data_IF_384806078853
#
_entry.id   IF_384806078853
#
_cell.length_a   1.000
_cell.length_b   1.000
_cell.length_c   1.000
_cell.angle_alpha   90.00
_cell.angle_beta   90.00
_cell.angle_gamma   90.00
#
_symmetry.space_group_name_H-M   'P 1'
#
loop_
_entity.id
_entity.type
_entity.pdbx_description
1 polymer ?
#
# COMPACT_ATOMS: atom_id res chain seq x y z
N UNK A 1 -59.38 2.91 -15.67
CA UNK A 1 -58.30 1.25 -15.15
C UNK A 1 -57.28 1.32 -15.20
N UNK A 2 -56.53 1.81 -13.89
CA UNK A 2 -54.65 1.95 -13.86
C UNK A 2 -53.99 0.60 -13.66
N UNK A 3 -53.16 0.13 -14.93
CA UNK A 3 -52.57 -1.20 -15.08
C UNK A 3 -51.70 -0.36 -13.80
N UNK A 4 -51.47 -0.82 -12.17
CA UNK A 4 -50.28 -0.94 -11.28
C UNK A 4 -49.75 -1.79 -11.45
N UNK A 5 -48.15 -1.11 -12.33
CA UNK A 5 -47.12 -1.71 -12.72
C UNK A 5 -46.80 -2.38 -11.15
N UNK A 6 -46.44 -3.67 -11.08
CA UNK A 6 -45.92 -4.18 -9.82
C UNK A 6 -45.02 -4.45 -9.98
N UNK A 7 -44.16 -3.25 -9.55
CA UNK A 7 -42.97 -4.06 -9.54
C UNK A 7 -41.87 -5.34 -8.31
N UNK A 8 -41.92 -6.60 -9.02
CA UNK A 8 -41.57 -7.74 -8.55
C UNK A 8 -39.81 -7.04 -7.74
N UNK A 9 -40.19 -7.12 -6.86
CA UNK A 9 -38.89 -6.75 -5.93
C UNK A 9 -38.25 -8.29 -6.02
N UNK A 10 -37.65 -8.89 -6.73
CA UNK A 10 -36.35 -10.06 -6.20
C UNK A 10 -35.84 -9.66 -5.56
N UNK A 11 -35.29 -10.28 -4.71
CA UNK A 11 -34.66 -10.01 -3.77
C UNK A 11 -33.13 -10.21 -4.11
N UNK A 12 -32.37 -10.18 -4.19
CA UNK A 12 -30.84 -9.96 -4.35
C UNK A 12 -30.70 -11.05 -3.73
N UNK A 13 -30.16 -12.18 -4.83
CA UNK A 13 -29.31 -13.74 -4.24
C UNK A 13 -28.06 -13.18 -2.62
N UNK A 14 -28.40 -13.54 -2.22
CA UNK A 14 -27.16 -13.45 -0.85
C UNK A 14 -26.04 -13.75 -1.32
N UNK A 15 -24.44 -13.00 -0.40
CA UNK A 15 -23.54 -12.61 -1.32
C UNK A 15 -22.88 -14.06 -1.73
N UNK A 16 -22.84 -15.00 -0.67
CA UNK A 16 -22.18 -16.61 -1.21
C UNK A 16 -22.86 -16.91 -2.44
N UNK A 17 -24.28 -16.91 -2.54
CA UNK A 17 -24.70 -17.64 -3.60
C UNK A 17 -24.64 -16.41 -5.22
N UNK A 18 -23.89 -15.34 -5.64
CA UNK A 18 -23.11 -14.41 -6.32
C UNK A 18 -22.12 -15.37 -6.46
N UNK A 19 -21.37 -16.13 -5.59
CA UNK A 19 -19.57 -16.12 -5.46
C UNK A 19 -19.83 -17.22 -7.32
N UNK A 20 -18.71 -17.41 -7.96
CA UNK A 20 -17.83 -18.20 -9.44
C UNK A 20 -17.87 -18.97 -8.83
N UNK A 21 -17.79 -20.58 -9.14
CA UNK A 21 -16.83 -21.06 -8.87
C UNK A 21 -15.64 -21.66 -8.97
N UNK A 22 -15.09 -20.48 -10.10
CA UNK A 22 -13.89 -19.58 -9.86
C UNK A 22 -13.25 -18.83 -8.26
N UNK A 23 -14.32 -18.40 -8.18
CA UNK A 23 -14.02 -17.97 -6.70
C UNK A 23 -13.79 -18.89 -5.48
N UNK A 24 -14.81 -19.75 -5.63
CA UNK A 24 -14.70 -20.81 -4.52
C UNK A 24 -12.95 -21.78 -4.72
N UNK A 25 -13.09 -21.86 -6.17
CA UNK A 25 -11.75 -22.93 -6.49
C UNK A 25 -10.45 -21.87 -5.69
N UNK A 26 -10.30 -20.22 -5.80
CA UNK A 26 -9.54 -19.39 -5.99
C UNK A 26 -9.26 -19.70 -4.06
N UNK A 27 -10.19 -19.64 -3.44
CA UNK A 27 -10.46 -19.66 -1.70
C UNK A 27 -10.08 -21.14 -1.06
N UNK A 28 -10.19 -22.29 -1.77
CA UNK A 28 -10.08 -23.21 -1.65
C UNK A 28 -8.47 -23.68 -1.69
N UNK A 29 -7.64 -23.00 -3.33
CA UNK A 29 -6.32 -22.74 -3.30
C UNK A 29 -5.82 -22.30 -2.78
N UNK A 30 -5.82 -21.10 -2.09
CA UNK A 30 -5.15 -20.63 -1.00
C UNK A 30 -4.88 -21.39 0.75
N UNK A 31 -6.39 -21.51 0.96
CA UNK A 31 -6.79 -22.29 2.37
C UNK A 31 -5.94 -24.04 1.74
N UNK A 32 -5.92 -24.74 0.92
CA UNK A 32 -4.93 -26.11 0.68
C UNK A 32 -3.44 -24.95 0.57
N UNK A 33 -2.40 -23.72 0.05
CA UNK A 33 -1.37 -23.35 0.26
C UNK A 33 -0.89 -23.58 1.33
N UNK A 34 -2.10 -22.93 2.02
CA UNK A 34 -2.33 -22.45 4.05
C UNK A 34 -1.82 -23.78 5.05
N UNK A 35 -2.36 -24.23 4.69
CA UNK A 35 -2.57 -25.62 4.96
C UNK A 35 -1.38 -26.72 4.75
N UNK A 36 -0.96 -26.33 3.56
CA UNK A 36 0.49 -26.90 3.22
C UNK A 36 1.70 -26.32 4.01
N UNK A 37 1.72 -25.27 3.97
CA UNK A 37 2.28 -24.60 4.96
C UNK A 37 2.94 -25.15 6.07
N UNK A 38 1.26 -25.28 6.80
CA UNK A 38 1.55 -25.53 7.90
C UNK A 38 1.82 -26.92 8.70
N UNK A 39 1.34 -27.62 7.37
CA UNK A 39 2.59 -29.28 7.39
C UNK A 39 3.37 -29.42 7.28
N UNK A 40 4.31 -28.53 6.56
CA UNK A 40 5.20 -28.73 6.09
C UNK A 40 6.27 -27.84 6.93
N UNK A 41 6.11 -26.70 7.16
CA UNK A 41 7.25 -25.88 8.48
C UNK A 41 6.19 -25.43 9.23
N UNK A 42 5.25 -25.90 10.11
CA UNK A 42 4.44 -25.43 11.00
C UNK A 42 5.20 -25.83 12.51
N UNK A 43 6.10 -26.68 12.56
CA UNK A 43 7.26 -27.24 13.61
C UNK A 43 8.20 -26.02 13.57
N UNK A 44 8.52 -25.38 12.98
CA UNK A 44 9.33 -24.25 12.67
C UNK A 44 8.85 -22.80 13.10
N UNK A 45 7.40 -22.48 13.50
CA UNK A 45 6.80 -21.53 13.40
C UNK A 45 5.81 -21.32 14.96
N UNK A 46 6.26 -19.98 15.44
CA UNK A 46 5.21 -19.60 16.74
C UNK A 46 3.76 -19.72 16.53
N UNK A 47 3.09 -19.18 18.09
CA UNK A 47 1.66 -19.64 17.79
C UNK A 47 1.50 -18.23 16.85
N UNK A 48 1.74 -17.45 16.86
CA UNK A 48 1.64 -16.17 15.97
C UNK A 48 1.75 -16.16 14.57
N UNK A 49 2.65 -16.84 14.40
CA UNK A 49 2.95 -17.15 12.47
C UNK A 49 2.31 -18.17 12.10
N UNK A 50 1.59 -18.89 13.32
CA UNK A 50 0.55 -19.96 12.73
C UNK A 50 -1.09 -19.10 12.48
N UNK A 51 -1.03 -18.27 13.61
CA UNK A 51 -2.40 -17.83 13.72
C UNK A 51 -2.59 -16.72 12.47
N UNK A 52 -1.53 -15.66 11.83
CA UNK A 52 -1.07 -15.45 10.43
C UNK A 52 -1.57 -16.18 9.39
N UNK A 53 -0.73 -17.54 9.61
CA UNK A 53 -0.88 -18.25 8.00
C UNK A 53 -2.51 -18.82 7.85
N UNK A 54 -3.05 -19.32 8.75
CA UNK A 54 -4.59 -19.19 9.16
C UNK A 54 -5.41 -18.30 8.94
N UNK A 55 -5.14 -17.21 9.37
CA UNK A 55 -5.80 -15.95 9.24
C UNK A 55 -5.39 -15.31 6.97
N UNK A 56 -4.65 -15.67 6.97
CA UNK A 56 -4.23 -14.85 5.54
C UNK A 56 -5.00 -15.91 4.67
N UNK A 57 -5.11 -17.31 4.11
CA UNK A 57 -5.91 -18.11 3.14
C UNK A 57 -7.65 -16.84 3.42
N UNK A 58 -8.24 -16.89 4.53
CA UNK A 58 -9.89 -16.25 4.49
C UNK A 58 -9.83 -14.59 4.07
N UNK A 59 -8.92 -14.28 4.64
CA UNK A 59 -8.69 -12.25 4.49
C UNK A 59 -8.53 -12.52 3.12
N UNK A 60 -7.34 -12.97 2.51
CA UNK A 60 -7.55 -13.11 0.34
C UNK A 60 -8.49 -13.62 0.27
N UNK A 61 -8.97 -14.86 -0.06
CA UNK A 61 -10.31 -15.45 -0.42
C UNK A 61 -11.20 -14.16 -0.45
N UNK A 62 -11.62 -13.23 0.70
CA UNK A 62 -12.24 -12.46 1.17
C UNK A 62 -12.28 -10.94 0.00
N UNK A 63 -10.80 -11.07 -0.08
CA UNK A 63 -10.17 -10.45 -0.98
C UNK A 63 -10.24 -10.28 -2.33
N UNK A 64 -9.87 -11.62 -2.41
CA UNK A 64 -10.56 -12.17 -4.12
C UNK A 64 -11.76 -12.09 -4.14
N UNK A 65 -12.52 -12.11 -3.30
CA UNK A 65 -14.01 -12.36 -3.61
C UNK A 65 -14.90 -11.06 -4.35
N UNK A 66 -14.07 -9.74 -3.13
CA UNK A 66 -14.74 -8.86 -3.52
C UNK A 66 -13.92 -7.77 -4.34
N UNK A 67 -12.94 -8.14 -4.64
CA UNK A 67 -11.78 -7.59 -5.67
C UNK A 67 -11.16 -9.03 -6.91
N UNK A 68 -11.83 -8.73 -7.77
CA UNK A 68 -10.84 -9.63 -8.41
C UNK A 68 -9.63 -9.84 -9.11
N UNK A 69 -9.08 -8.44 -9.26
CA UNK A 69 -7.73 -8.62 -9.50
C UNK A 69 -6.92 -9.25 -8.40
N UNK A 70 -7.36 -9.26 -7.23
CA UNK A 70 -6.56 -9.85 -6.43
C UNK A 70 -5.79 -11.27 -6.75
N UNK A 71 -7.22 -11.81 -6.89
CA UNK A 71 -7.55 -13.50 -7.71
C UNK A 71 -5.82 -14.10 -8.68
N UNK A 72 -5.90 -13.07 -9.30
CA UNK A 72 -4.27 -13.07 -10.47
C UNK A 72 -2.89 -12.40 -9.25
N UNK A 73 -3.01 -11.50 -8.94
CA UNK A 73 -1.96 -10.77 -8.04
C UNK A 73 -1.22 -11.79 -7.27
N UNK A 74 -2.11 -12.33 -6.04
CA UNK A 74 -1.48 -13.20 -5.22
C UNK A 74 -0.55 -14.46 -5.80
N UNK A 75 -1.86 -15.26 -6.78
CA UNK A 75 -0.91 -16.42 -7.46
C UNK A 75 0.76 -16.31 -8.09
N UNK A 76 0.56 -15.05 -9.08
CA UNK A 76 1.51 -14.39 -9.76
C UNK A 76 2.55 -14.44 -9.10
N UNK A 77 2.69 -13.10 -7.88
CA UNK A 77 3.43 -12.94 -7.17
C UNK A 77 4.42 -13.87 -6.20
N UNK A 78 3.36 -15.05 -5.70
CA UNK A 78 3.43 -16.32 -5.32
C UNK A 78 4.53 -17.34 -6.10
N UNK A 79 4.31 -17.13 -7.45
CA UNK A 79 4.57 -18.45 -8.32
C UNK A 79 6.25 -17.70 -8.92
N UNK A 80 6.37 -15.95 -9.02
CA UNK A 80 7.20 -15.22 -9.37
C UNK A 80 8.52 -15.13 -7.97
N UNK A 81 8.16 -15.43 -6.63
CA UNK A 81 9.24 -15.38 -5.38
C UNK A 81 9.36 -16.63 -5.38
N UNK A 82 8.40 -17.35 -5.45
CA UNK A 82 9.42 -19.09 -4.82
C UNK A 82 9.86 -19.62 -6.25
N UNK A 83 9.60 -19.18 -7.63
CA UNK A 83 10.92 -19.19 -8.44
C UNK A 83 11.92 -18.71 -8.50
N UNK A 84 12.29 -17.60 -8.00
CA UNK A 84 12.74 -16.40 -7.96
C UNK A 84 13.96 -17.03 -6.21
N UNK A 85 12.97 -17.40 -5.11
CA UNK A 85 13.77 -18.26 -4.27
C UNK A 85 14.59 -19.19 -4.76
N UNK A 86 14.04 -20.46 -5.86
CA UNK A 86 15.00 -21.49 -5.95
C UNK A 86 15.99 -21.35 -6.96
N UNK A 87 16.28 -20.27 -7.51
CA UNK A 87 17.45 -19.89 -8.14
C UNK A 87 18.75 -19.41 -7.71
N UNK A 88 17.64 -18.58 -6.28
CA UNK A 88 18.80 -18.89 -5.17
C UNK A 88 19.51 -19.81 -5.00
N UNK A 89 18.98 -20.72 -4.48
CA UNK A 89 19.47 -22.34 -4.56
C UNK A 89 20.76 -22.15 -3.37
N UNK A 90 19.89 -21.36 -1.54
CA UNK A 90 20.51 -20.91 -0.71
C UNK A 90 21.98 -20.54 -0.87
N UNK A 91 22.23 -19.44 -1.88
CA UNK A 91 23.26 -18.68 -1.92
C UNK A 91 23.29 -17.41 -2.51
N UNK A 92 23.31 -16.46 -1.75
CA UNK A 92 23.32 -14.78 -1.99
C UNK A 92 23.61 -14.37 -3.57
N UNK A 93 25.04 -15.21 -3.28
CA UNK A 93 26.03 -14.89 -4.97
C UNK A 93 25.15 -15.11 -5.94
N UNK A 94 24.12 -16.36 -5.69
CA UNK A 94 23.37 -16.63 -7.28
C UNK A 94 22.52 -15.54 -7.64
N UNK A 95 22.58 -14.33 -6.85
CA UNK A 95 21.68 -12.69 -7.65
C UNK A 95 22.65 -12.23 -8.52
N UNK A 96 23.51 -12.29 -8.75
CA UNK A 96 25.03 -11.72 -9.92
C UNK A 96 24.90 -12.20 -10.62
N UNK A 97 24.83 -13.85 -10.87
CA UNK A 97 24.87 -14.93 -11.90
C UNK A 97 23.81 -15.54 -12.53
N UNK A 98 23.29 -15.61 -12.11
CA UNK A 98 21.61 -16.06 -12.67
C UNK A 98 21.13 -15.02 -13.27
N UNK A 99 20.45 -14.93 -14.73
CA UNK A 99 19.51 -14.08 -15.24
C UNK A 99 19.04 -13.42 -14.73
N UNK A 100 17.69 -14.74 -14.56
CA UNK A 100 16.50 -13.89 -13.82
C UNK A 100 16.42 -13.16 -12.67
N UNK A 101 17.66 -13.93 -11.93
CA UNK A 101 17.85 -12.86 -10.73
C UNK A 101 18.23 -11.54 -10.77
N UNK A 102 19.60 -11.57 -11.66
CA UNK A 102 20.64 -10.65 -11.64
C UNK A 102 19.68 -8.91 -12.73
N UNK A 103 18.63 -9.76 -13.22
CA UNK A 103 17.84 -8.89 -14.28
C UNK A 103 16.43 -8.25 -13.54
N UNK A 104 15.97 -9.30 -13.38
CA UNK A 104 14.76 -9.03 -12.77
C UNK A 104 14.05 -9.49 -11.28
N UNK A 105 14.47 -10.54 -10.71
CA UNK A 105 13.95 -11.18 -9.80
C UNK A 105 14.35 -11.06 -8.88
N UNK A 106 15.78 -10.31 -8.36
CA UNK A 106 16.47 -10.46 -7.09
C UNK A 106 15.50 -9.17 -6.54
N UNK A 107 15.74 -8.79 -5.18
CA UNK A 107 15.32 -7.68 -4.57
C UNK A 107 15.20 -6.46 -5.28
N UNK A 108 16.65 -5.96 -5.44
CA UNK A 108 16.91 -4.68 -5.81
C UNK A 108 16.58 -4.35 -7.21
N UNK A 109 16.58 -5.32 -7.93
CA UNK A 109 15.93 -5.73 -9.82
C UNK A 109 15.01 -5.39 -9.72
N UNK A 110 14.30 -6.27 -9.15
CA UNK A 110 12.17 -6.18 -9.15
C UNK A 110 11.95 -4.66 -8.88
N UNK A 111 12.40 -4.26 -7.13
CA UNK A 111 12.18 -2.78 -6.86
C UNK A 111 12.40 -1.90 -8.14
N UNK A 112 13.87 -2.05 -8.92
CA UNK A 112 14.27 -0.80 -10.10
C UNK A 112 13.46 -1.04 -10.80
N UNK A 113 12.43 -2.51 -11.70
CA UNK A 113 11.62 -2.22 -12.35
C UNK A 113 10.66 -1.84 -12.05
N UNK A 114 9.98 -2.14 -10.68
CA UNK A 114 8.69 -1.13 -9.92
C UNK A 114 9.11 0.23 -10.12
N UNK A 115 9.72 0.62 -9.87
CA UNK A 115 10.09 2.40 -9.68
C UNK A 115 10.19 2.51 -11.43
N UNK A 116 10.61 2.06 -12.24
CA UNK A 116 10.64 2.24 -13.44
C UNK A 116 8.80 2.34 -14.17
N UNK A 117 8.42 1.11 -13.95
CA UNK A 117 6.92 1.01 -14.60
C UNK A 117 6.30 2.25 -14.04
N UNK A 118 6.16 2.51 -12.14
CA UNK A 118 5.66 3.15 -12.21
C UNK A 118 5.96 4.87 -12.92
N UNK A 119 6.45 5.55 -13.02
CA UNK A 119 7.31 6.46 -13.98
C UNK A 119 6.86 6.21 -15.19
N UNK A 120 7.08 5.43 -15.96
CA UNK A 120 5.85 4.71 -17.43
C UNK A 120 4.80 5.06 -16.97
N UNK A 121 3.96 4.75 -15.68
CA UNK A 121 2.52 4.75 -15.93
C UNK A 121 2.17 6.19 -15.62
N UNK A 122 2.77 7.04 -14.68
CA UNK A 122 2.74 8.08 -14.47
C UNK A 122 2.60 9.07 -16.22
N UNK A 123 3.68 8.95 -17.02
CA UNK A 123 3.53 9.22 -18.39
C UNK A 123 2.46 8.77 -18.99
N UNK A 124 2.05 7.75 -19.28
CA UNK A 124 1.09 7.06 -19.94
C UNK A 124 -0.47 7.54 -19.18
N UNK A 125 -0.65 7.70 -18.07
CA UNK A 125 -1.58 8.43 -17.26
C UNK A 125 -2.21 10.06 -17.83
N UNK A 126 -0.79 10.69 -17.89
CA UNK A 126 -0.70 11.78 -18.12
C UNK A 126 -1.41 12.13 -19.40
N UNK A 127 -0.39 11.49 -20.86
CA UNK A 127 -0.97 11.04 -22.11
C UNK A 127 -2.18 11.01 -22.36
N UNK A 128 -2.45 9.89 -21.16
CA UNK A 128 -4.36 9.76 -21.55
C UNK A 128 -5.39 10.74 -20.93
N UNK A 129 -4.71 11.30 -19.96
CA UNK A 129 -5.65 12.29 -19.80
C UNK A 129 -5.99 13.77 -20.61
N UNK A 130 -4.48 13.94 -21.18
CA UNK A 130 -4.37 15.05 -21.84
C UNK A 130 -4.73 15.14 -22.97
N UNK A 131 -4.26 13.83 -24.41
CA UNK A 131 -4.97 13.50 -25.18
C UNK A 131 -6.37 13.01 -25.31
N UNK A 132 -7.09 12.52 -24.18
CA UNK A 132 -7.85 11.51 -24.18
C UNK A 132 -8.05 10.62 -24.67
N UNK A 133 -7.31 9.68 -24.56
CA UNK A 133 -6.90 8.31 -24.70
C UNK A 133 -7.03 7.83 -23.98
N UNK A 134 -7.95 6.36 -24.30
CA UNK A 134 -8.34 5.06 -23.60
C UNK A 134 -7.11 4.43 -23.80
N UNK A 135 -6.44 4.19 -24.80
CA UNK A 135 -5.54 3.83 -24.70
C UNK A 135 -3.96 4.00 -23.71
N UNK A 136 -4.00 5.29 -23.69
CA UNK A 136 -2.92 5.93 -23.09
C UNK A 136 -3.08 5.80 -21.77
N UNK A 137 -4.33 5.51 -21.23
CA UNK A 137 -4.71 5.99 -19.43
C UNK A 137 -4.89 4.02 -19.32
N UNK A 138 -5.04 3.15 -20.27
CA UNK A 138 -5.22 1.29 -20.31
C UNK A 138 -3.76 1.37 -20.02
N UNK A 139 -2.98 1.55 -20.15
CA UNK A 139 -1.50 1.50 -20.64
C UNK A 139 -0.89 1.93 -19.47
N UNK A 140 -1.48 3.00 -19.14
CA UNK A 140 -0.83 3.29 -17.78
C UNK A 140 -1.44 2.39 -16.36
N UNK A 141 -2.73 2.32 -16.46
CA UNK A 141 -2.74 0.91 -15.54
C UNK A 141 -2.51 -0.45 -15.86
N UNK A 142 -2.11 -0.76 -17.02
CA UNK A 142 -1.00 -2.06 -17.28
C UNK A 142 0.37 -1.82 -16.34
N UNK A 143 0.94 -0.79 -16.80
CA UNK A 143 2.12 -0.27 -15.63
C UNK A 143 1.93 -0.33 -14.95
N UNK A 144 1.25 0.23 -14.22
CA UNK A 144 0.80 0.01 -12.64
C UNK A 144 0.66 -1.06 -12.07
N UNK A 145 -0.29 -2.08 -12.64
CA UNK A 145 -0.35 -3.10 -12.21
C UNK A 145 1.22 -3.76 -12.52
N UNK A 146 1.69 -4.56 -13.90
CA UNK A 146 3.01 -4.81 -13.48
C UNK A 146 4.42 -4.03 -12.67
N UNK A 147 4.46 -2.91 -12.38
CA UNK A 147 4.89 -1.88 -11.05
C UNK A 147 4.42 -2.90 -9.93
N UNK A 148 3.15 -3.01 -9.07
CA UNK A 148 2.76 -3.50 -8.34
C UNK A 148 3.24 -5.05 -8.44
N UNK A 149 3.46 -5.67 -9.25
CA UNK A 149 3.53 -7.26 -9.41
C UNK A 149 5.14 -7.41 -9.31
N UNK A 150 5.56 -6.47 -9.55
CA UNK A 150 7.18 -6.33 -8.99
C UNK A 150 7.79 -6.30 -7.91
N UNK A 151 7.30 -5.04 -7.38
CA UNK A 151 7.32 -4.44 -6.29
C UNK A 151 6.84 -5.55 -5.11
N UNK A 152 5.69 -6.17 -5.14
CA UNK A 152 5.77 -7.26 -4.36
C UNK A 152 6.27 -8.55 -4.41
N UNK A 153 6.80 -8.82 -5.51
CA UNK A 153 7.99 -9.80 -5.71
C UNK A 153 9.14 -9.29 -5.05
N UNK A 154 9.95 -8.28 -5.55
CA UNK A 154 10.68 -8.06 -4.58
C UNK A 154 10.81 -8.07 -3.51
N UNK A 155 10.07 -7.19 -1.99
CA UNK A 155 9.84 -7.34 -0.95
C UNK A 155 9.65 -8.68 -0.85
N UNK A 156 8.89 -9.99 -1.39
CA UNK A 156 9.01 -11.36 -0.98
C UNK A 156 10.13 -11.99 -0.88
N UNK A 157 10.80 -11.62 -2.25
CA UNK A 157 12.25 -12.07 -2.45
C UNK A 157 13.27 -11.52 -1.64
N UNK A 158 13.02 -9.97 -1.03
CA UNK A 158 13.88 -9.26 -0.53
C UNK A 158 13.46 -10.38 1.06
N UNK A 159 12.76 -10.10 1.44
CA UNK A 159 12.60 -11.04 3.15
C UNK A 159 13.22 -12.23 3.03
N UNK A 160 13.10 -13.55 2.05
CA UNK A 160 14.07 -14.18 1.30
C UNK A 160 15.28 -14.05 1.35
N UNK A 161 16.32 -12.89 0.97
CA UNK A 161 17.64 -12.66 0.99
C UNK A 161 17.86 -12.36 2.20
N UNK A 162 17.41 -11.48 3.04
CA UNK A 162 17.32 -11.25 4.70
C UNK A 162 17.70 -12.93 5.27
N UNK A 163 17.32 -13.71 5.13
CA UNK A 163 17.74 -15.00 5.37
C UNK A 163 18.88 -15.43 5.08
N UNK A 164 18.78 -15.64 3.65
CA UNK A 164 20.43 -15.41 3.25
C UNK A 164 21.50 -14.88 3.58
N UNK A 165 21.99 -14.17 4.08
CA UNK A 165 22.46 -13.27 4.80
C UNK A 165 22.87 -14.15 6.41
N UNK A 166 21.85 -13.77 6.85
CA UNK A 166 21.63 -14.62 8.39
C UNK A 166 20.68 -14.76 9.36
N UNK A 167 20.16 -16.10 9.81
CA UNK A 167 18.77 -16.18 10.37
C UNK A 167 18.76 -14.97 11.67
N UNK A 168 19.46 -14.36 11.96
CA UNK A 168 19.42 -13.32 12.67
C UNK A 168 18.91 -11.59 12.13
N UNK A 169 19.16 -11.89 10.81
CA UNK A 169 19.52 -10.73 9.87
C UNK A 169 17.51 -10.87 9.33
N UNK A 170 16.92 -11.99 9.28
CA UNK A 170 16.19 -12.28 8.49
C UNK A 170 14.77 -11.53 8.78
N UNK A 171 14.52 -10.79 8.32
CA UNK A 171 12.70 -9.86 8.44
C UNK A 171 11.94 -9.51 7.34
N UNK A 172 10.64 -9.37 7.95
CA UNK A 172 10.01 -8.70 7.13
C UNK A 172 10.32 -7.39 6.56
N UNK A 173 10.72 -7.06 5.23
CA UNK A 173 11.18 -6.05 5.14
C UNK A 173 10.11 -4.68 4.70
N UNK A 174 10.07 -4.20 5.87
CA UNK A 174 9.52 -3.44 6.73
C UNK A 174 10.11 -2.09 7.74
N UNK A 175 11.41 -2.67 7.50
CA UNK A 175 12.61 -2.42 8.81
C UNK A 175 13.10 -0.80 8.70
N UNK A 176 13.12 -0.01 7.46
CA UNK A 176 13.92 0.54 7.05
C UNK A 176 13.34 1.35 5.84
N UNK A 177 13.94 3.15 5.99
CA UNK A 177 13.22 3.95 4.99
C UNK A 177 12.59 3.23 3.68
N UNK A 178 14.10 3.16 3.10
CA UNK A 178 13.78 2.58 2.08
C UNK A 178 12.85 1.51 1.43
N UNK A 179 12.74 0.49 2.25
CA UNK A 179 11.94 -0.79 2.02
C UNK A 179 10.22 -0.09 2.50
N UNK A 180 9.74 1.15 3.49
CA UNK A 180 8.83 1.31 3.90
C UNK A 180 8.54 2.22 2.32
N UNK A 181 9.29 2.65 1.67
CA UNK A 181 8.99 3.75 0.70
C UNK A 181 8.79 3.00 -0.64
N UNK A 182 8.91 1.54 -0.75
CA UNK A 182 8.45 0.59 -1.62
C UNK A 182 7.33 0.02 -1.05
N UNK A 183 6.90 -0.01 -0.02
CA UNK A 183 5.62 -0.10 0.87
C UNK A 183 4.58 0.88 0.80
N UNK A 184 4.93 1.78 0.88
CA UNK A 184 4.11 2.85 0.69
C UNK A 184 3.61 3.24 -0.74
N UNK A 185 4.69 2.89 -1.65
CA UNK A 185 4.51 2.70 -3.45
C UNK A 185 3.45 1.66 -3.81
N UNK A 186 3.77 0.33 -3.16
CA UNK A 186 2.63 -0.57 -3.25
C UNK A 186 1.47 -0.48 -2.77
N UNK A 187 1.27 0.47 -1.63
CA UNK A 187 -0.35 0.77 -0.94
C UNK A 187 -0.91 1.46 -1.31
N UNK A 188 -0.53 2.93 -2.03
CA UNK A 188 -0.93 3.73 -2.54
C UNK A 188 -1.62 3.13 -3.89
N UNK A 189 -0.45 2.56 -5.14
CA UNK A 189 -0.81 1.86 -6.23
C UNK A 189 -2.03 0.83 -5.78
N UNK A 190 -2.02 0.20 -5.27
CA UNK A 190 -3.35 -1.08 -4.88
C UNK A 190 -4.46 0.20 -4.21
N UNK A 191 -4.39 0.85 -3.51
CA UNK A 191 -5.74 1.75 -2.94
C UNK A 191 -6.19 2.75 -4.56
N UNK A 192 -4.94 2.94 -5.40
CA UNK A 192 -5.52 3.61 -6.77
C UNK A 192 -6.26 2.61 -7.52
N UNK A 193 -5.47 1.43 -7.72
CA UNK A 193 -6.28 0.72 -8.82
C UNK A 193 -7.39 -0.13 -8.33
N UNK A 194 -8.21 -0.24 -6.84
CA UNK A 194 -9.00 -0.17 -6.58
C UNK A 194 -10.29 1.10 -6.77
N UNK A 195 -9.79 1.76 -6.52
CA UNK A 195 -10.40 3.53 -6.83
C UNK A 195 -10.56 3.07 -8.40
N UNK A 196 -10.18 3.20 -9.05
CA UNK A 196 -10.08 3.24 -10.11
C UNK A 196 -10.76 1.88 -10.99
N UNK A 197 -11.09 0.74 -10.78
CA UNK A 197 -11.63 0.14 -10.79
C UNK A 197 -13.10 0.13 -10.85
N UNK A 198 -13.48 0.58 -9.40
CA UNK A 198 -14.90 0.87 -8.52
C UNK A 198 -15.67 2.37 -8.88
N UNK A 199 -14.92 3.48 -9.40
CA UNK A 199 -15.10 4.33 -9.97
C UNK A 199 -15.49 4.48 -10.95
N UNK A 200 -14.53 3.60 -12.39
CA UNK A 200 -14.14 3.76 -14.05
C UNK A 200 -13.27 5.00 -14.09
N UNK A 201 -12.19 5.74 -13.10
CA UNK A 201 -11.62 6.85 -12.82
C UNK A 201 -10.10 7.02 -13.02
N UNK A 202 -10.21 6.32 -14.50
CA UNK A 202 -8.64 6.27 -14.91
C UNK A 202 -7.60 7.37 -14.82
N UNK A 203 -8.49 8.50 -15.20
CA UNK A 203 -7.98 10.03 -15.52
C UNK A 203 -7.29 10.42 -13.90
N UNK A 204 -7.95 9.68 -12.87
CA UNK A 204 -7.11 10.12 -11.40
C UNK A 204 -5.67 9.56 -11.07
N UNK A 205 -5.18 8.67 -12.26
CA UNK A 205 -3.87 8.13 -12.05
C UNK A 205 -3.02 8.91 -12.34
N UNK A 206 -3.11 9.81 -13.61
CA UNK A 206 -1.94 11.00 -13.71
C UNK A 206 -2.18 12.08 -12.42
N UNK A 207 -2.83 12.10 -11.48
CA UNK A 207 -2.77 12.37 -9.83
C UNK A 207 -2.07 11.57 -9.37
N UNK A 208 -2.40 10.61 -8.75
CA UNK A 208 -2.01 9.73 -7.98
C UNK A 208 -0.14 9.17 -8.27
N UNK A 209 -0.25 8.90 -9.59
CA UNK A 209 0.94 8.53 -9.67
C UNK A 209 1.71 9.48 -9.56
N UNK A 210 1.62 11.17 -9.20
CA UNK A 210 2.94 12.01 -9.25
C UNK A 210 3.38 11.32 -7.53
N UNK A 211 2.91 11.43 -6.82
CA UNK A 211 3.44 11.15 -5.35
C UNK A 211 3.69 9.56 -5.28
N UNK A 212 3.10 9.14 -5.82
CA UNK A 212 4.12 7.62 -6.36
C UNK A 212 5.55 7.76 -6.80
N UNK A 213 5.42 8.28 -8.27
CA UNK A 213 6.73 8.82 -8.53
C UNK A 213 7.79 9.59 -7.49
N UNK A 214 7.36 10.59 -6.67
CA UNK A 214 8.35 11.38 -6.36
C UNK A 214 8.24 10.62 -5.01
N UNK A 215 8.03 9.32 -4.50
CA UNK A 215 8.42 8.63 -3.65
C UNK A 215 9.13 7.31 -4.21
N UNK A 216 9.12 7.23 -5.55
CA UNK A 216 10.26 6.23 -6.46
C UNK A 216 11.28 7.53 -6.57
N UNK A 217 11.36 8.36 -6.95
CA UNK A 217 12.53 9.70 -7.02
C UNK A 217 13.36 9.28 -5.77
N UNK A 218 12.53 9.73 -4.61
CA UNK A 218 13.13 9.54 -3.34
C UNK A 218 14.00 8.29 -3.07
N UNK A 219 13.48 7.43 -3.13
CA UNK A 219 13.98 5.55 -3.14
C UNK A 219 15.08 5.84 -3.83
N UNK A 220 15.47 6.72 -5.35
CA UNK A 220 16.64 6.27 -5.88
C UNK A 220 17.68 7.00 -5.18
N UNK A 221 17.03 8.08 -5.38
CA UNK A 221 18.02 8.98 -4.65
C UNK A 221 18.82 8.43 -3.17
N UNK A 222 18.02 7.77 -2.55
CA UNK A 222 18.43 7.64 -1.19
C UNK A 222 19.15 6.13 -1.27
N UNK A 223 18.94 5.04 -2.22
CA UNK A 223 19.70 4.21 -2.60
C UNK A 223 21.02 4.74 -3.07
N UNK A 224 21.06 5.50 -3.80
CA UNK A 224 22.60 5.99 -4.42
C UNK A 224 23.43 6.65 -3.34
N UNK A 225 22.63 7.55 -3.13
CA UNK A 225 23.62 8.77 -1.72
C UNK A 225 23.81 7.63 -0.18
N UNK A 226 23.33 7.16 0.30
CA UNK A 226 23.00 5.69 1.57
C UNK A 226 23.04 4.70 1.77
N UNK A 227 23.57 4.12 -0.13
CA UNK A 227 23.83 2.41 0.14
C UNK A 227 22.34 2.16 0.25
N UNK A 228 21.70 2.55 0.58
CA UNK A 228 19.94 2.32 1.81
C UNK A 228 19.47 0.78 1.28
N UNK A 229 19.94 0.33 -0.18
CA UNK A 229 19.38 -0.88 -0.65
C UNK A 229 19.95 -2.19 0.18
N UNK A 230 20.95 -2.08 0.72
CA UNK A 230 21.64 -3.07 1.51
C UNK A 230 20.99 -3.93 2.69
N UNK A 231 20.50 -4.78 3.09
CA UNK A 231 20.00 -5.45 3.99
C UNK A 231 20.37 -5.46 5.34
N UNK A 232 20.18 -5.09 6.47
CA UNK A 232 21.05 -4.56 7.30
C UNK A 232 20.41 -5.29 9.00
N UNK A 233 20.92 -5.88 9.59
CA UNK A 233 20.59 -6.25 10.86
C UNK A 233 19.56 -5.34 11.65
N UNK A 234 18.29 -5.80 12.05
CA UNK A 234 17.28 -4.85 13.21
C UNK A 234 18.09 -4.38 14.08
N UNK A 235 17.94 -3.38 14.53
CA UNK A 235 18.12 -2.54 15.34
C UNK A 235 17.48 -3.26 16.87
N UNK A 236 17.55 -3.43 18.09
CA UNK A 236 16.88 -4.47 18.89
C UNK A 236 15.70 -3.39 19.26
N UNK A 237 15.35 -2.51 19.53
CA UNK A 237 13.71 -1.91 19.35
C UNK A 237 12.82 -2.39 18.04
N UNK A 238 12.98 -2.63 17.07
CA UNK A 238 12.44 -3.69 16.02
C UNK A 238 12.55 -4.89 16.00
N UNK A 239 13.09 -5.58 16.97
CA UNK A 239 12.88 -7.15 16.92
C UNK A 239 11.66 -7.31 17.70
N UNK A 240 10.52 -6.62 17.53
CA UNK A 240 9.20 -7.33 18.34
C UNK A 240 8.18 -7.48 17.21
N UNK A 241 7.36 -8.25 17.70
CA UNK A 241 6.48 -8.53 16.77
C UNK A 241 5.19 -7.10 16.39
N UNK A 242 5.26 -5.99 17.43
CA UNK A 242 4.35 -5.06 16.72
C UNK A 242 4.83 -4.77 15.63
N UNK A 243 6.22 -4.34 15.49
CA UNK A 243 6.46 -3.68 13.94
C UNK A 243 6.02 -4.29 12.75
N UNK A 244 5.97 -5.79 13.11
CA UNK A 244 5.38 -6.69 11.61
C UNK A 244 3.88 -6.33 11.44
N UNK A 245 2.78 -5.79 12.70
CA UNK A 245 1.64 -5.29 12.22
C UNK A 245 1.45 -3.37 11.95
N UNK A 246 2.15 -3.13 12.98
CA UNK A 246 1.97 -1.55 13.44
C UNK A 246 2.68 -0.39 11.63
N UNK A 247 3.83 -1.20 11.23
CA UNK A 247 4.02 -0.16 10.15
C UNK A 247 3.32 -0.29 8.97
N UNK A 248 2.73 -1.84 8.82
CA UNK A 248 1.95 -1.75 7.62
C UNK A 248 0.65 -1.18 7.66
N UNK A 249 0.27 -1.07 8.94
CA UNK A 249 -1.13 -0.67 9.44
C UNK A 249 -1.08 0.92 9.18
N UNK A 250 0.20 1.48 9.80
CA UNK A 250 0.54 3.11 9.41
C UNK A 250 0.36 3.62 7.84
N UNK A 251 1.18 2.48 7.06
CA UNK A 251 1.45 2.91 5.37
C UNK A 251 0.03 2.97 5.15
N UNK A 252 -1.09 2.07 5.30
CA UNK A 252 -2.44 1.99 4.62
C UNK A 252 -2.82 3.27 4.93
N UNK A 253 -2.81 3.85 5.95
CA UNK A 253 -3.27 5.14 6.90
C UNK A 253 -2.22 6.82 5.50
N UNK A 254 -0.82 6.41 5.69
CA UNK A 254 -0.02 7.14 4.40
C UNK A 254 -0.70 7.21 3.22
N UNK A 255 -0.89 5.72 2.66
CA UNK A 255 -0.83 5.79 1.33
C UNK A 255 -2.22 6.31 0.83
N UNK A 256 -3.29 6.20 1.34
CA UNK A 256 -4.81 6.51 1.23
C UNK A 256 -5.05 7.97 1.85
N UNK A 257 -3.96 8.90 2.90
CA UNK A 257 -4.18 9.92 2.78
C UNK A 257 -3.21 11.15 1.63
N UNK A 258 -2.56 10.23 1.27
CA UNK A 258 -1.77 10.61 -0.07
C UNK A 258 -2.48 10.68 -1.48
N UNK A 259 -3.50 9.48 -1.56
CA UNK A 259 -4.39 9.26 -2.27
C UNK A 259 -5.25 10.52 -2.67
N UNK A 260 -5.80 10.66 -1.12
CA UNK A 260 -7.18 11.63 -1.10
C UNK A 260 -6.24 12.97 -1.31
N UNK A 261 -5.67 13.31 -1.26
CA UNK A 261 -4.56 14.56 -1.43
C UNK A 261 -4.75 14.73 -2.96
N UNK A 262 -4.31 13.42 -3.65
CA UNK A 262 -3.99 14.05 -5.12
C UNK A 262 -5.41 13.93 -5.77
N UNK A 263 -6.34 13.49 -5.50
CA UNK A 263 -7.74 13.33 -5.78
C UNK A 263 -8.49 14.78 -5.38
N UNK A 264 -7.62 15.38 -4.23
CA UNK A 264 -7.95 17.08 -3.84
C UNK A 264 -8.12 17.60 -4.72
N UNK A 265 -6.33 17.66 -5.36
CA UNK A 265 -5.90 17.98 -6.37
C UNK A 265 -6.38 18.37 -7.94
N UNK A 266 -6.67 17.16 -8.30
CA UNK A 266 -7.82 17.18 -8.78
C UNK A 266 -9.02 17.73 -8.93
N UNK A 267 -9.67 17.54 -7.78
CA UNK A 267 -11.12 18.71 -7.51
C UNK A 267 -10.94 20.04 -7.68
N UNK A 268 -9.75 20.78 -6.96
CA UNK A 268 -9.26 22.29 -7.04
C UNK A 268 -9.03 22.72 -8.47
N UNK A 269 -8.14 21.77 -9.51
CA UNK A 269 -8.20 22.40 -10.71
C UNK A 269 -9.68 22.08 -11.57
N UNK A 270 -10.32 21.46 -11.45
CA UNK A 270 -11.54 21.14 -12.05
C UNK A 270 -12.59 21.82 -11.23
N UNK A 271 -12.85 21.89 -9.84
CA UNK A 271 -13.72 23.42 -9.75
C UNK A 271 -13.05 25.13 -9.93
N UNK A 272 -11.60 24.49 -10.63
CA UNK A 272 -11.50 26.26 -11.24
C UNK A 272 -11.48 26.45 -12.39
N UNK A 273 -12.03 25.34 -13.22
CA UNK A 273 -12.27 25.78 -14.32
C UNK A 273 -11.28 24.98 -15.03
N UNK A 274 -10.54 24.25 -14.86
CA UNK A 274 -9.64 24.21 -15.42
C UNK A 274 -9.64 22.12 -15.63
N UNK A 275 -9.39 21.38 -17.00
CA UNK A 275 -9.06 20.11 -17.11
C UNK A 275 -10.94 19.43 -16.99
N UNK A 276 -11.66 20.37 -16.74
CA UNK A 276 -12.90 19.98 -16.35
C UNK A 276 -14.26 19.11 -17.51
N UNK A 277 -13.87 18.81 -18.75
CA UNK A 277 -14.15 17.47 -19.61
C UNK A 277 -13.35 16.37 -19.33
N UNK A 278 -12.22 16.34 -18.75
CA UNK A 278 -11.14 15.70 -18.40
C UNK A 278 -11.23 14.81 -17.14
N UNK A 279 -11.49 15.43 -15.98
CA UNK A 279 -11.78 15.13 -14.68
C UNK A 279 -12.84 14.27 -14.90
N UNK A 280 -13.40 13.30 -14.03
CA UNK A 280 -14.23 12.98 -12.99
C UNK A 280 -15.27 13.89 -12.57
N UNK A 281 -16.84 13.64 -12.54
CA UNK A 281 -17.82 14.52 -11.88
C UNK A 281 -17.13 14.96 -10.06
N UNK A 282 -17.32 16.22 -9.92
CA UNK A 282 -17.09 16.86 -8.23
C UNK A 282 -17.29 15.69 -7.61
N UNK A 283 -18.75 15.54 -7.63
CA UNK A 283 -19.06 14.31 -6.73
C UNK A 283 -18.66 13.15 -6.48
N UNK A 284 -17.89 12.23 -7.80
CA UNK A 284 -17.01 11.30 -7.55
C UNK A 284 -15.78 11.52 -6.97
N UNK A 285 -15.22 13.06 -6.83
CA UNK A 285 -13.92 13.00 -6.61
C UNK A 285 -13.73 13.44 -4.85
N UNK A 286 -15.03 14.12 -4.57
CA UNK A 286 -15.48 14.18 -3.38
C UNK A 286 -15.51 12.81 -2.38
N UNK A 287 -16.22 11.96 -3.54
CA UNK A 287 -16.82 10.52 -2.66
C UNK A 287 -15.20 9.71 -1.87
N UNK A 288 -14.80 9.78 -3.28
CA UNK A 288 -13.40 9.07 -3.68
C UNK A 288 -12.52 9.79 -2.64
N UNK A 289 -12.29 11.03 -2.56
CA UNK A 289 -11.48 11.47 -1.10
C UNK A 289 -12.20 11.57 0.35
N UNK A 290 -13.41 11.17 0.50
CA UNK A 290 -14.14 11.00 1.52
C UNK A 290 -13.48 9.93 1.88
N UNK A 291 -13.85 8.91 1.24
CA UNK A 291 -13.29 6.87 1.87
C UNK A 291 -12.53 6.82 1.74
N UNK A 292 -11.45 7.42 1.07
CA UNK A 292 -9.96 7.53 1.13
C UNK A 292 -9.46 7.86 2.31
N UNK A 293 -9.89 8.66 2.72
CA UNK A 293 -9.80 9.60 4.37
C UNK A 293 -10.06 8.84 5.64
N UNK A 294 -11.31 8.35 5.54
CA UNK A 294 -12.02 7.54 6.23
C UNK A 294 -11.22 6.01 6.38
N UNK A 295 -10.64 5.73 5.22
CA UNK A 295 -10.11 4.24 5.61
C UNK A 295 -8.48 4.26 6.37
N UNK A 296 -8.02 5.44 5.35
CA UNK A 296 -7.12 5.97 6.32
C UNK A 296 -6.77 6.34 7.38
N UNK A 297 -7.69 7.08 8.15
CA UNK A 297 -8.02 7.23 9.42
C UNK A 297 -8.36 6.16 10.18
N UNK A 298 -9.38 4.99 10.19
CA UNK A 298 -9.22 3.83 10.80
C UNK A 298 -8.12 3.04 10.33
N UNK A 299 -7.57 2.96 9.33
CA UNK A 299 -5.80 2.01 9.97
C UNK A 299 -4.65 2.69 10.28
N UNK A 300 -4.64 4.33 10.82
CA UNK A 300 -4.06 4.81 11.15
C UNK A 300 -4.23 5.08 12.91
N UNK A 301 -5.57 5.00 13.05
CA UNK A 301 -6.07 4.70 14.41
C UNK A 301 -5.29 3.47 14.96
N UNK A 302 -5.48 2.49 14.51
CA UNK A 302 -5.38 1.41 14.53
C UNK A 302 -4.09 1.03 14.96
N UNK A 303 -3.00 1.69 13.83
CA UNK A 303 -1.61 1.82 14.00
C UNK A 303 -1.21 2.29 15.46
N UNK A 304 -1.49 3.73 15.83
CA UNK A 304 -1.24 4.48 16.99
C UNK A 304 -1.86 4.04 17.94
N UNK A 305 -2.74 3.23 17.94
CA UNK A 305 -2.54 1.71 19.20
C UNK A 305 -1.96 1.10 19.21
N UNK A 306 -1.67 0.07 18.51
CA UNK A 306 -0.64 -0.69 18.03
C UNK A 306 1.17 -0.12 18.38
N UNK A 307 1.17 1.26 18.01
CA UNK A 307 2.75 2.21 18.30
C UNK A 307 2.66 2.23 19.97
N UNK A 308 1.68 2.34 20.39
CA UNK A 308 1.58 2.63 22.22
C UNK A 308 1.79 1.35 22.53
N UNK A 309 1.44 -0.14 22.03
CA UNK A 309 1.34 -1.66 22.99
C UNK A 309 3.28 -1.36 22.63
N UNK A 310 3.61 -1.21 21.34
CA UNK A 310 5.12 -1.54 21.00
C UNK A 310 5.97 -0.33 22.18
N UNK A 311 5.54 0.78 22.10
CA UNK A 311 5.90 1.48 22.72
C UNK A 311 6.34 1.28 24.49
N UNK A 312 5.29 0.33 25.04
CA UNK A 312 5.23 -0.28 26.28
C UNK A 312 6.40 -0.91 26.69
N UNK A 313 6.44 -1.94 25.33
CA UNK A 313 7.20 -2.99 25.52
C UNK A 313 9.17 -2.44 25.26
N UNK A 314 9.12 -1.39 24.12
CA UNK A 314 10.15 -0.66 24.02
C UNK A 314 11.14 -0.19 25.59
N UNK A 315 10.18 1.12 25.29
CA UNK A 315 10.64 2.23 26.63
C UNK A 315 9.90 1.72 27.72
N UNK A 316 9.33 0.81 28.30
CA UNK A 316 8.48 0.67 29.88
C UNK A 316 7.68 1.92 30.28
N UNK A 317 6.88 2.63 28.43
CA UNK A 317 5.90 3.14 29.29
C UNK A 317 4.91 3.75 27.71
N UNK A 318 3.55 3.69 27.41
CA UNK A 318 3.03 3.51 26.24
C UNK A 318 2.93 4.99 25.29
N UNK A 319 3.32 6.13 25.98
CA UNK A 319 3.47 7.09 25.27
C UNK A 319 4.65 7.84 26.03
N UNK A 320 5.61 8.51 25.63
CA UNK A 320 6.82 9.84 25.91
C UNK A 320 6.58 11.04 25.57
N UNK A 321 5.54 11.43 24.73
CA UNK A 321 5.53 12.51 24.04
C UNK A 321 6.63 12.71 23.05
N UNK A 322 7.67 11.85 22.31
CA UNK A 322 9.24 11.91 21.74
C UNK A 322 8.09 13.09 20.52
N UNK A 323 8.94 13.09 19.50
CA UNK A 323 8.58 13.99 18.35
C UNK A 323 7.57 12.88 17.48
N UNK A 324 7.96 11.65 17.07
CA UNK A 324 6.97 11.04 16.27
C UNK A 324 5.96 10.38 16.79
N UNK A 325 6.10 10.32 17.91
CA UNK A 325 4.68 9.95 19.03
C UNK A 325 3.96 11.54 18.59
N UNK A 326 4.22 12.69 18.74
CA UNK A 326 3.89 13.61 19.00
C UNK A 326 3.36 13.98 17.65
N UNK A 327 3.86 14.19 16.41
CA UNK A 327 3.44 14.31 15.12
C UNK A 327 2.44 13.18 14.55
N UNK A 328 2.64 11.75 15.02
CA UNK A 328 1.48 10.84 14.65
C UNK A 328 0.39 11.42 15.72
N UNK A 329 0.08 11.75 16.83
CA UNK A 329 -1.02 12.88 17.56
C UNK A 329 -1.77 14.02 16.41
N UNK A 330 -0.64 14.68 15.52
CA UNK A 330 -1.03 15.66 15.01
C UNK A 330 -1.89 15.45 13.87
N UNK A 331 -1.40 14.42 13.35
CA UNK A 331 -2.05 13.70 12.08
C UNK A 331 -2.90 13.19 12.31
N UNK A 332 -3.06 12.37 13.34
CA UNK A 332 -4.41 11.65 13.53
C UNK A 332 -5.22 12.96 13.83
N UNK A 333 -5.33 13.63 14.89
CA UNK A 333 -5.81 14.98 15.18
C UNK A 333 -6.77 15.90 13.79
N UNK A 334 -5.32 15.58 12.81
CA UNK A 334 -5.94 17.02 11.65
C UNK A 334 -6.69 16.17 10.58
N UNK A 335 -6.72 14.42 10.82
CA UNK A 335 -7.90 13.44 10.04
C UNK A 335 -9.25 13.70 10.62
N UNK A 336 -8.92 13.43 12.17
CA UNK A 336 -10.35 13.12 12.87
C UNK A 336 -10.55 14.77 12.86
N UNK A 337 -10.24 15.69 12.76
CA UNK A 337 -10.93 17.26 12.43
C UNK A 337 -11.84 16.99 11.32
N UNK A 338 -10.89 16.82 9.87
CA UNK A 338 -11.39 16.95 8.88
C UNK A 338 -12.57 15.89 8.79
N UNK A 339 -12.87 14.64 9.21
CA UNK A 339 -13.91 13.38 9.23
C UNK A 339 -14.86 14.17 10.19
N UNK A 340 -14.68 14.73 11.31
CA UNK A 340 -15.78 15.68 12.15
C UNK A 340 -16.03 16.55 11.63
N UNK A 341 -15.50 17.76 10.96
CA UNK A 341 -16.37 18.19 10.18
C UNK A 341 -16.85 18.27 8.67
N UNK A 342 -16.54 16.95 8.22
CA UNK A 342 -17.42 16.37 7.00
C UNK A 342 -18.66 15.70 7.59
N UNK A 343 -18.83 15.10 9.38
CA UNK A 343 -20.20 14.60 9.34
C UNK A 343 -21.16 15.54 10.34
N UNK A 344 -20.40 16.57 10.59
CA UNK A 344 -21.02 17.11 11.87
C UNK A 344 -21.54 18.27 10.45
N UNK A 345 -21.39 19.05 9.92
CA UNK A 345 -21.65 20.17 9.21
C UNK A 345 -21.44 20.25 7.52
N UNK A 346 -21.15 18.75 7.51
CA UNK A 346 -21.49 18.37 5.74
C UNK A 346 -20.23 19.40 5.08
N UNK A 347 -19.05 19.40 5.60
CA UNK A 347 -17.85 19.87 5.01
C UNK A 347 -17.53 19.18 3.46
N UNK A 348 -17.91 20.00 2.52
CA UNK A 348 -17.60 19.85 1.24
C UNK A 348 -16.59 20.43 0.12
N UNK A 349 -15.87 20.20 -0.59
CA UNK A 349 -15.85 21.01 -2.03
C UNK A 349 -14.33 21.32 -1.58
N UNK A 350 -14.14 22.61 -2.02
CA UNK A 350 -12.71 23.29 -1.79
C UNK A 350 -12.02 23.48 -0.64
N UNK A 351 -12.68 23.89 0.29
CA UNK A 351 -12.36 23.71 1.41
C UNK A 351 -12.05 22.81 2.26
N UNK A 352 -12.37 21.42 1.91
CA UNK A 352 -12.27 19.69 2.32
C UNK A 352 -10.95 19.71 0.88
N UNK A 353 -10.85 20.22 0.25
CA UNK A 353 -9.96 19.70 -0.98
C UNK A 353 -8.30 20.05 -0.23
N UNK A 354 -8.80 21.58 0.28
CA UNK A 354 -7.52 22.35 0.18
C UNK A 354 -6.65 21.38 1.78
N UNK A 355 -8.05 21.72 2.89
CA UNK A 355 -7.53 20.54 3.82
C UNK A 355 -7.09 19.38 3.69
N UNK A 356 -7.07 18.64 2.80
CA UNK A 356 -7.04 17.31 2.46
C UNK A 356 -5.04 17.38 1.95
N UNK A 357 -5.32 18.41 1.29
CA UNK A 357 -3.77 18.81 0.41
C UNK A 357 -2.92 19.28 1.56
N UNK A 358 -3.13 20.38 2.60
CA UNK A 358 -2.62 20.66 3.86
C UNK A 358 -2.38 19.10 5.16
N UNK A 359 -2.98 18.23 4.55
CA UNK A 359 -3.18 17.39 5.82
C UNK A 359 -2.07 16.04 4.85
N UNK A 360 -1.59 15.86 4.04
CA UNK A 360 -0.57 15.05 3.43
C UNK A 360 0.58 16.42 3.80
N UNK A 361 0.79 17.59 3.52
CA UNK A 361 1.97 18.20 3.78
C UNK A 361 2.16 17.97 5.14
N UNK A 362 1.60 17.78 6.19
CA UNK A 362 1.34 17.64 8.00
C UNK A 362 1.70 16.14 7.87
N UNK A 363 1.29 15.07 7.37
CA UNK A 363 1.83 13.47 6.98
C UNK A 363 3.29 13.37 7.01
N UNK A 364 3.35 14.02 5.85
CA UNK A 364 5.05 14.06 5.34
C UNK A 364 5.94 14.56 5.83
N UNK A 365 5.23 15.51 6.94
CA UNK A 365 6.57 16.21 7.99
C UNK A 365 6.31 15.07 8.78
N UNK A 366 5.37 14.77 9.43
CA UNK A 366 5.25 13.56 10.60
C UNK A 366 6.08 12.30 10.58
N UNK A 367 6.31 11.86 9.00
CA UNK A 367 7.02 10.46 8.75
C UNK A 367 8.16 10.82 8.42
N UNK A 368 8.53 11.99 6.77
CA UNK A 368 9.51 12.13 6.40
C UNK A 368 10.62 13.48 7.28
N UNK A 369 9.51 14.39 7.90
CA UNK A 369 10.23 15.41 8.57
C UNK A 369 11.04 15.20 10.30
N UNK A 370 10.31 14.52 10.58
CA UNK A 370 10.63 13.76 12.26
C UNK A 370 11.92 12.85 12.04
N UNK A 371 12.08 12.31 11.31
CA UNK A 371 13.04 11.21 10.62
C UNK A 371 14.14 12.07 10.38
N UNK A 372 14.50 13.06 9.77
CA UNK A 372 15.16 13.17 9.29
C UNK A 372 15.97 14.69 10.00
N UNK A 373 14.75 15.22 10.21
CA UNK A 373 14.93 16.95 10.99
C UNK A 373 15.07 16.80 12.95
N UNK A 374 14.46 15.88 13.53
CA UNK A 374 14.33 16.00 14.80
C UNK A 374 14.64 14.82 15.13
N UNK A 375 15.20 14.88 16.48
CA UNK A 375 16.32 13.97 17.07
C UNK A 375 15.15 13.09 18.70
N UNK A 376 14.84 12.02 18.24
CA UNK A 376 13.99 11.65 19.29
C UNK A 376 14.15 9.92 19.83
N UNK A 377 13.87 9.20 20.20
CA UNK A 377 13.50 7.46 20.47
C UNK A 377 13.35 7.02 19.21
N UNK A 378 13.20 7.18 18.46
CA UNK A 378 12.80 6.62 17.01
C UNK A 378 13.68 7.06 15.45
N UNK A 379 14.51 8.26 15.92
CA UNK A 379 15.76 8.42 15.40
C UNK A 379 16.67 7.21 14.05
N UNK A 380 16.11 6.30 12.99
CA UNK A 380 16.57 5.72 12.47
C UNK A 380 16.92 6.14 11.45
N UNK A 381 16.71 7.44 11.03
CA UNK A 381 17.98 8.37 10.12
C UNK A 381 18.28 8.89 10.56
N UNK A 382 19.52 9.29 9.80
CA UNK A 382 20.50 10.72 10.18
C UNK A 382 20.72 11.04 9.02
N UNK A 383 20.69 13.00 8.68
CA UNK A 383 21.04 13.31 7.59
C UNK A 383 22.86 13.06 7.87
#
# INVERSE_FOLDING_TARGET
MELANKQIYTQEPGFFKRLSLIDWLYGAGLLAASLFGLMRFGAFMDIYEKAILLAAAPTFAWLGWHWKPVRWLIPLAAVLSLFAIELYSGHLEMANQKFFLKYILSSQSAILWMGTLFVLSTLFYWIGLVARSEFGSSVGSLLCWAGVVLGLTGMLVRWYESYLIGADVGHIPVSNLYEVFILFSLITAMFYLYYEQHYATRQLGAFVMLVISAAVVFLMWYTVTRDAAEIQPLVPALQSWWMKIHVPANFIGYGTFALSAMVAAAYLLKSSGYLVDRLPSLEVLDDVMYKAISVGFAFFTVATILGALWAAEAWGGYWSWDPKETWALIVWLNYAAWLHMRLMTGLRGRVASWWALVGLLVTTFAFLGVNMFLSGLHSYGKL
#
